data_IF_680300499326
#
_entry.id   IF_680300499326
#
_cell.length_a   1.000
_cell.length_b   1.000
_cell.length_c   1.000
_cell.angle_alpha   90.00
_cell.angle_beta   90.00
_cell.angle_gamma   90.00
#
_symmetry.space_group_name_H-M   'P 1'
#
loop_
_entity.id
_entity.type
_entity.pdbx_description
1 polymer ?
#
# COMPACT_ATOMS: atom_id res chain seq x y z
N UNK A 1 -17.23 -10.40 -8.87
CA UNK A 1 -15.62 -10.73 -8.27
C UNK A 1 -14.41 -11.12 -9.19
N UNK A 2 -14.33 -11.76 -10.07
CA UNK A 2 -13.23 -12.28 -10.76
C UNK A 2 -12.80 -10.78 -12.24
N UNK A 3 -14.12 -10.06 -12.59
CA UNK A 3 -13.89 -8.76 -12.87
C UNK A 3 -13.33 -7.48 -12.61
N UNK A 4 -13.84 -7.54 -11.27
CA UNK A 4 -12.90 -6.39 -10.33
C UNK A 4 -11.74 -6.49 -9.70
N UNK A 5 -11.20 -7.77 -9.47
CA UNK A 5 -10.18 -8.49 -9.07
C UNK A 5 -9.44 -8.08 -10.79
N UNK A 6 -9.39 -8.27 -11.52
CA UNK A 6 -8.69 -8.34 -12.85
C UNK A 6 -8.46 -6.72 -12.91
N UNK A 7 -9.66 -5.91 -12.60
CA UNK A 7 -9.64 -4.07 -12.72
C UNK A 7 -8.53 -3.64 -11.83
N UNK A 8 -8.78 -4.34 -10.57
CA UNK A 8 -7.73 -3.64 -9.37
C UNK A 8 -6.16 -4.44 -9.84
N UNK A 9 -5.71 -5.25 -10.40
CA UNK A 9 -4.85 -5.42 -10.69
C UNK A 9 -3.83 -4.68 -11.43
N UNK A 10 -4.54 -4.09 -12.56
CA UNK A 10 -4.28 -3.34 -13.89
C UNK A 10 -4.25 -1.84 -13.35
N UNK A 11 -4.94 -1.30 -12.31
CA UNK A 11 -4.90 -0.03 -11.61
C UNK A 11 -3.86 -0.10 -10.75
N UNK A 12 -3.13 -0.74 -10.07
CA UNK A 12 -2.52 -1.16 -9.64
C UNK A 12 -0.91 -0.83 -10.10
N UNK A 13 -0.88 -1.24 -11.03
CA UNK A 13 0.37 -1.37 -12.13
C UNK A 13 0.15 0.07 -13.23
N UNK A 14 -1.07 0.33 -12.69
CA UNK A 14 -1.35 1.96 -13.78
C UNK A 14 -0.94 3.26 -13.04
N UNK A 15 -1.05 3.01 -11.60
CA UNK A 15 -0.70 3.62 -10.53
C UNK A 15 0.25 4.64 -10.93
N UNK A 16 1.90 4.07 -11.21
CA UNK A 16 2.92 4.72 -11.42
C UNK A 16 3.13 5.26 -12.78
N UNK A 17 2.51 5.23 -13.46
CA UNK A 17 2.46 5.57 -14.97
C UNK A 17 1.87 7.37 -14.42
N UNK A 18 0.57 7.70 -13.98
CA UNK A 18 0.09 8.61 -13.93
C UNK A 18 0.05 9.71 -13.25
N UNK A 19 1.70 10.98 -13.12
CA UNK A 19 2.05 12.10 -12.51
C UNK A 19 0.92 13.42 -12.48
N UNK A 20 -0.34 12.95 -13.11
CA UNK A 20 -1.17 13.96 -13.37
C UNK A 20 -2.14 13.68 -12.42
N UNK A 21 -2.66 15.29 -11.34
CA UNK A 21 -3.71 15.12 -9.94
C UNK A 21 -5.00 14.23 -11.02
N UNK A 22 -5.51 15.26 -12.35
CA UNK A 22 -6.96 14.38 -12.29
C UNK A 22 -6.92 12.59 -12.88
N UNK A 23 -5.54 12.16 -13.05
CA UNK A 23 -5.47 11.12 -13.86
C UNK A 23 -5.71 10.30 -12.11
N UNK A 24 -4.80 10.60 -11.47
CA UNK A 24 -4.79 10.20 -9.97
C UNK A 24 -5.93 9.92 -8.94
N UNK A 25 -6.97 10.83 -9.59
CA UNK A 25 -8.51 10.83 -9.01
C UNK A 25 -9.11 10.11 -9.53
N UNK A 26 -9.82 10.16 -11.04
CA UNK A 26 -9.65 9.08 -11.70
C UNK A 26 -9.51 7.30 -11.03
N UNK A 27 -8.60 7.03 -11.16
CA UNK A 27 -7.54 6.02 -10.95
C UNK A 27 -8.50 5.58 -9.29
N UNK A 28 -8.15 6.34 -8.36
CA UNK A 28 -8.61 6.33 -6.93
C UNK A 28 -10.36 5.66 -6.90
N UNK A 29 -10.56 6.48 -7.64
CA UNK A 29 -12.72 6.27 -7.72
C UNK A 29 -12.98 4.84 -8.31
N UNK A 30 -11.88 4.03 -9.53
CA UNK A 30 -11.84 2.81 -10.35
C UNK A 30 -11.54 2.47 -9.21
N UNK A 31 -10.34 2.18 -8.12
CA UNK A 31 -9.58 1.18 -7.24
C UNK A 31 -11.06 0.83 -6.27
N UNK A 32 -11.84 2.68 -5.63
CA UNK A 32 -12.59 2.71 -4.57
C UNK A 32 -13.78 1.76 -4.70
N UNK A 33 -14.54 1.90 -6.08
CA UNK A 33 -15.60 1.41 -6.79
C UNK A 33 -14.88 -0.36 -6.69
N UNK A 34 -13.87 -0.87 -7.70
CA UNK A 34 -13.79 -2.06 -7.60
C UNK A 34 -13.31 -3.27 -6.51
N UNK A 35 -13.08 -2.41 -5.13
CA UNK A 35 -13.25 -2.62 -3.99
C UNK A 35 -14.05 -3.17 -2.91
N UNK A 36 -14.71 -1.78 -3.30
CA UNK A 36 -16.26 -1.67 -2.40
C UNK A 36 -16.68 -2.98 -3.05
N UNK A 37 -17.07 -3.21 -4.41
CA UNK A 37 -18.08 -4.26 -4.79
C UNK A 37 -17.53 -5.30 -4.50
N UNK A 38 -16.30 -5.82 -4.45
CA UNK A 38 -15.76 -6.87 -3.85
C UNK A 38 -16.30 -6.85 -2.40
N UNK A 39 -15.62 -6.30 -1.59
CA UNK A 39 -15.85 -6.56 -0.19
C UNK A 39 -17.54 -6.93 -0.22
N UNK A 40 -18.51 -6.14 -1.03
CA UNK A 40 -20.24 -5.93 -0.44
C UNK A 40 -20.57 -7.51 -1.43
N UNK A 41 -19.85 -8.18 -2.39
CA UNK A 41 -20.36 -9.06 -2.89
C UNK A 41 -19.78 -10.21 -2.10
N UNK A 42 -18.73 -10.30 -1.69
CA UNK A 42 -18.26 -11.12 -0.83
C UNK A 42 -18.95 -11.63 0.30
N UNK A 43 -19.62 -10.62 0.98
CA UNK A 43 -20.08 -11.01 2.05
C UNK A 43 -21.43 -11.77 1.87
N UNK A 44 -22.11 -11.39 0.82
CA UNK A 44 -23.49 -11.61 0.12
C UNK A 44 -23.25 -13.21 -0.08
N UNK A 45 -22.00 -13.90 -0.87
CA UNK A 45 -21.63 -14.96 -1.39
C UNK A 45 -21.50 -15.68 0.17
N UNK A 46 -20.82 -15.80 1.02
CA UNK A 46 -20.21 -15.81 2.23
C UNK A 46 -21.73 -16.06 3.28
N UNK A 47 -22.04 -15.00 3.15
CA UNK A 47 -23.46 -15.50 4.31
C UNK A 47 -24.46 -16.37 3.25
N UNK A 48 -24.35 -17.36 2.27
CA UNK A 48 -25.22 -17.99 1.58
C UNK A 48 -24.50 -18.92 1.87
N UNK A 49 -23.21 -19.31 1.70
CA UNK A 49 -22.42 -20.16 1.80
C UNK A 49 -21.99 -20.66 3.04
N UNK A 50 -21.76 -20.05 4.25
CA UNK A 50 -21.37 -20.51 5.54
C UNK A 50 -22.84 -20.22 6.42
N UNK A 51 -23.52 -19.74 6.29
CA UNK A 51 -25.31 -19.22 6.91
C UNK A 51 -23.96 -17.82 7.93
N UNK A 52 -25.45 -16.90 8.50
CA UNK A 52 -25.05 -15.65 9.04
C UNK A 52 -24.10 -15.90 10.27
N UNK A 53 -24.24 -16.99 11.12
CA UNK A 53 -24.13 -17.70 12.33
C UNK A 53 -22.12 -18.08 12.58
N UNK A 54 -21.44 -18.14 11.53
CA UNK A 54 -19.95 -17.90 11.24
C UNK A 54 -19.32 -16.97 10.38
N UNK A 55 -20.38 -16.38 9.96
CA UNK A 55 -19.75 -14.98 9.05
C UNK A 55 -18.67 -14.36 9.77
N UNK A 56 -19.03 -13.87 10.96
CA UNK A 56 -18.04 -12.85 11.74
C UNK A 56 -16.66 -13.39 11.44
N UNK A 57 -16.34 -14.52 11.82
CA UNK A 57 -15.55 -15.85 12.09
C UNK A 57 -14.54 -15.76 10.99
N UNK A 58 -15.31 -16.34 10.11
CA UNK A 58 -14.52 -16.06 8.67
C UNK A 58 -13.92 -15.18 8.13
N UNK A 59 -14.90 -13.42 8.11
CA UNK A 59 -13.84 -12.45 7.85
C UNK A 59 -12.77 -12.19 8.81
N UNK A 60 -13.25 -12.64 10.20
CA UNK A 60 -12.09 -12.23 10.90
C UNK A 60 -10.61 -12.95 10.76
N UNK A 61 -10.66 -14.09 10.38
CA UNK A 61 -9.84 -15.36 9.71
C UNK A 61 -9.04 -14.37 8.72
N UNK A 62 -9.38 -13.79 7.65
CA UNK A 62 -9.50 -13.09 6.20
C UNK A 62 -8.98 -11.77 6.24
N UNK A 63 -9.40 -11.25 6.91
CA UNK A 63 -8.75 -9.81 7.82
C UNK A 63 -7.38 -9.93 8.16
N UNK A 64 -7.07 -11.58 8.97
CA UNK A 64 -6.02 -11.51 9.71
C UNK A 64 -4.57 -12.08 8.96
N UNK A 65 -4.78 -12.45 7.96
CA UNK A 65 -4.26 -12.56 6.59
C UNK A 65 -4.18 -11.82 5.69
N UNK A 66 -5.09 -10.76 5.57
CA UNK A 66 -5.10 -9.49 4.84
C UNK A 66 -3.74 -8.51 5.79
N UNK A 67 -4.28 -8.57 6.98
CA UNK A 67 -3.26 -7.61 7.75
C UNK A 67 -1.67 -8.13 7.39
N UNK A 68 -1.13 -9.75 8.01
CA UNK A 68 -0.03 -10.25 7.48
C UNK A 68 0.16 -9.84 6.53
N UNK A 69 -0.25 -9.90 4.79
CA UNK A 69 0.26 -9.32 4.01
C UNK A 69 0.41 -7.78 3.70
N UNK A 70 -0.48 -7.08 4.65
CA UNK A 70 -0.45 -5.81 4.82
C UNK A 70 0.73 -4.82 5.17
N UNK A 71 1.36 -6.14 6.30
CA UNK A 71 2.84 -5.65 6.90
C UNK A 71 4.00 -5.80 5.72
N UNK A 72 3.84 -6.58 4.72
CA UNK A 72 4.45 -6.87 3.51
C UNK A 72 4.62 -5.55 2.69
N UNK A 73 4.27 -4.78 2.92
CA UNK A 73 3.71 -3.58 1.35
C UNK A 73 4.58 -2.43 2.38
N UNK A 74 4.47 -1.89 3.80
CA UNK A 74 5.14 -0.89 4.16
C UNK A 74 6.87 -1.04 3.99
N UNK A 75 6.69 -2.37 4.72
CA UNK A 75 8.59 -2.87 4.95
C UNK A 75 9.10 -2.95 3.82
N UNK A 76 8.50 -3.48 2.42
CA UNK A 76 9.30 -3.61 1.55
C UNK A 76 9.47 -2.24 0.81
N UNK A 77 8.80 -1.18 0.83
CA UNK A 77 8.46 -0.03 0.48
C UNK A 77 9.65 0.67 1.31
N UNK A 78 9.76 0.72 2.58
CA UNK A 78 10.83 0.97 3.28
C UNK A 78 11.84 0.84 3.42
N UNK A 79 12.43 -0.50 3.14
CA UNK A 79 13.88 -1.10 2.41
C UNK A 79 14.40 -0.61 1.17
N UNK A 80 13.32 -0.41 0.24
CA UNK A 80 14.07 0.23 -0.81
C UNK A 80 13.98 1.79 -0.86
N UNK A 81 12.91 2.62 -0.02
CA UNK A 81 13.08 3.78 0.14
C UNK A 81 15.02 4.09 0.98
N UNK A 82 15.10 3.30 1.94
CA UNK A 82 16.26 3.36 2.35
C UNK A 82 17.26 3.07 1.85
N UNK A 83 17.65 1.89 1.19
CA UNK A 83 18.69 1.95 0.32
C UNK A 83 18.89 2.62 -0.78
N UNK A 84 17.81 3.33 -1.97
CA UNK A 84 18.00 3.75 -2.74
C UNK A 84 18.49 5.43 -2.05
N UNK A 85 17.95 6.01 -0.89
CA UNK A 85 17.47 7.22 -0.46
C UNK A 85 19.04 7.20 0.23
N UNK A 86 19.97 6.09 0.85
CA UNK A 86 21.45 6.12 1.46
C UNK A 86 22.37 6.27 -0.02
N UNK A 87 21.93 5.71 -1.20
CA UNK A 87 22.94 5.88 -2.32
C UNK A 87 23.09 7.32 -2.72
N UNK A 88 21.88 8.31 -2.59
CA UNK A 88 21.57 9.94 -3.30
C UNK A 88 22.23 10.69 -2.06
N UNK A 89 22.07 10.17 -1.11
CA UNK A 89 22.22 10.50 0.20
C UNK A 89 23.83 10.72 0.72
N UNK A 90 24.36 9.83 0.24
CA UNK A 90 25.93 9.93 0.27
C UNK A 90 26.84 10.98 -0.14
N UNK A 91 26.36 11.56 -1.63
CA UNK A 91 27.34 12.75 -1.90
C UNK A 91 26.77 14.26 -1.45
N UNK A 92 25.17 13.94 -1.40
CA UNK A 92 24.65 15.44 -0.91
C UNK A 92 24.56 15.75 0.78
N UNK A 93 25.27 14.95 1.75
CA UNK A 93 25.48 15.02 2.82
C UNK A 93 27.12 15.69 3.16
N UNK A 94 27.40 15.09 1.80
CA UNK A 94 29.41 15.85 1.86
C UNK A 94 29.56 16.89 1.32
N UNK A 95 28.47 17.46 0.11
CA UNK A 95 28.06 19.01 0.17
C UNK A 95 27.64 19.56 1.71
N UNK A 96 26.56 19.36 2.12
CA UNK A 96 26.08 19.83 3.35
C UNK A 96 26.99 19.95 3.72
N UNK A 97 28.07 19.13 4.67
CA UNK A 97 28.97 19.15 5.48
C UNK A 97 30.54 20.01 5.06
N UNK A 98 30.25 20.43 3.80
CA UNK A 98 31.22 21.34 3.13
C UNK A 98 30.64 22.38 2.99
N UNK A 99 29.72 23.21 3.09
CA UNK A 99 28.95 24.31 3.07
C UNK A 99 28.60 24.65 4.61
N UNK A 100 28.47 24.03 5.67
CA UNK A 100 27.93 23.72 6.93
C UNK A 100 28.58 23.23 7.83
N UNK A 101 30.26 24.19 8.47
CA UNK A 101 30.88 23.31 9.35
C UNK A 101 30.45 23.18 10.45
N UNK A 102 29.19 22.86 11.13
CA UNK A 102 28.94 22.62 12.30
C UNK A 102 27.95 21.65 12.49
N UNK A 103 28.04 21.10 13.92
CA UNK A 103 27.51 19.35 14.31
C UNK A 103 26.92 18.50 13.91
N UNK A 104 27.20 17.54 13.69
CA UNK A 104 26.11 16.03 13.33
C UNK A 104 25.24 16.19 14.87
N UNK A 105 24.19 16.39 14.92
CA UNK A 105 22.97 16.12 15.73
C UNK A 105 22.59 14.35 15.13
N UNK A 106 23.26 13.37 16.13
CA UNK A 106 22.52 11.96 16.12
C UNK A 106 21.87 12.14 17.12
N UNK A 107 20.65 12.22 16.31
CA UNK A 107 19.07 11.60 17.36
C UNK A 107 17.78 11.65 16.00
N UNK A 108 17.17 10.05 16.13
CA UNK A 108 17.20 9.18 16.97
C UNK A 108 16.49 8.05 15.64
N UNK A 109 16.94 7.23 15.83
CA UNK A 109 15.77 5.62 15.41
C UNK A 109 15.58 5.49 16.87
N UNK A 110 14.50 5.83 17.71
CA UNK A 110 13.60 4.81 18.61
C UNK A 110 12.56 4.71 18.29
#
# INVERSE_FOLDING_TARGET
MAISCVTLGISFQALPLFTSFEGLLAMCLILGYSVGNTVVLFTVILADCVGLEKLPMAMGIMTCFAGMSGFTRPTLIGYFRDNIGARYHAPLQRQCNQIRPSPCVRSGAT
#
